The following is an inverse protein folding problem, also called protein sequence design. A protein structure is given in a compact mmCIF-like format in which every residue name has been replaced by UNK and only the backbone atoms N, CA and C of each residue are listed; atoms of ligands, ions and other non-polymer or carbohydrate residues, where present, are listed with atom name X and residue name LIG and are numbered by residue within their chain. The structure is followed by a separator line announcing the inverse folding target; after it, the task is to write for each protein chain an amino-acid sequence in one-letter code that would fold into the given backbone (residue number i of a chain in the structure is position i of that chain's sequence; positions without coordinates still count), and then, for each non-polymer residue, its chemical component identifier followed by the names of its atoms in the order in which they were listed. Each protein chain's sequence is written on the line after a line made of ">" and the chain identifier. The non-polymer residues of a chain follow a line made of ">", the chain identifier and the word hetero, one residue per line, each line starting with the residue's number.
data_IF_921902664978
#
_entry.id   IF_921902664978
#
_cell.length_a   1.000
_cell.length_b   1.000
_cell.length_c   1.000
_cell.angle_alpha   90.00
_cell.angle_beta   90.00
_cell.angle_gamma   90.00
#
_symmetry.space_group_name_H-M   'P 1'
#
loop_
_entity.id
_entity.type
_entity.pdbx_description
1 polymer ?
#
# COMPACT_ATOMS: atom_id res chain seq x y z
N UNK A 1 -22.44 -1.22 -22.95
CA UNK A 1 -21.31 -0.14 -22.68
C UNK A 1 -19.85 -0.23 -22.79
N UNK A 2 -19.34 -0.10 -23.80
CA UNK A 2 -18.10 0.02 -24.91
C UNK A 2 -16.66 0.37 -23.82
N UNK A 3 -15.53 -0.34 -23.33
CA UNK A 3 -14.75 0.27 -23.13
C UNK A 3 -13.33 0.39 -24.03
N UNK A 4 -13.25 1.36 -24.36
CA UNK A 4 -11.23 1.66 -24.81
C UNK A 4 -10.70 1.52 -24.28
N UNK A 5 -9.19 1.53 -24.96
CA UNK A 5 -8.31 1.28 -24.13
C UNK A 5 -8.12 2.27 -23.04
N UNK A 6 -7.24 2.21 -22.00
CA UNK A 6 -7.46 2.99 -20.73
C UNK A 6 -8.40 3.33 -20.04
N UNK A 7 -9.65 2.91 -20.00
CA UNK A 7 -10.83 3.05 -19.54
C UNK A 7 -11.21 1.95 -18.44
N UNK A 8 -11.88 1.89 -17.69
CA UNK A 8 -12.61 1.02 -15.97
C UNK A 8 -13.90 1.19 -15.84
N UNK A 9 -14.37 0.17 -15.16
CA UNK A 9 -15.56 0.12 -14.65
C UNK A 9 -15.47 -0.23 -13.41
N UNK A 10 -15.99 0.37 -12.41
CA UNK A 10 -16.16 -0.14 -10.79
C UNK A 10 -17.55 -0.34 -11.19
N UNK A 11 -18.16 -1.49 -10.41
CA UNK A 11 -19.45 -1.84 -10.06
C UNK A 11 -19.34 -1.58 -8.64
N UNK A 12 -20.53 -1.21 -7.81
CA UNK A 12 -21.24 -1.18 -6.26
C UNK A 12 -22.89 -2.48 -6.43
N UNK A 13 -22.14 -3.47 -6.22
CA UNK A 13 -23.14 -4.61 -5.57
C UNK A 13 -24.20 -4.09 -4.40
N UNK A 14 -23.89 -3.49 -3.39
CA UNK A 14 -24.75 -2.83 -2.97
C UNK A 14 -25.51 -1.70 -3.21
N UNK A 15 -25.41 -0.92 -4.83
CA UNK A 15 -26.28 0.21 -4.93
C UNK A 15 -26.89 0.00 -6.60
N UNK A 16 -26.19 -0.81 -6.83
CA UNK A 16 -26.11 -1.27 -8.44
C UNK A 16 -25.42 -0.42 -9.35
N UNK A 17 -24.85 0.58 -9.11
CA UNK A 17 -24.45 1.40 -9.72
C UNK A 17 -23.11 1.11 -10.58
N UNK A 18 -22.99 1.38 -11.93
CA UNK A 18 -21.94 1.23 -12.37
C UNK A 18 -20.91 2.90 -12.48
N UNK A 19 -19.52 2.93 -12.24
CA UNK A 19 -19.08 4.59 -12.42
C UNK A 19 -17.88 3.79 -13.10
N UNK A 20 -17.70 4.58 -14.31
CA UNK A 20 -16.46 4.91 -15.09
C UNK A 20 -15.39 5.49 -14.85
N UNK A 21 -14.26 5.03 -14.93
CA UNK A 21 -13.06 5.51 -14.63
C UNK A 21 -12.09 5.73 -15.96
N UNK A 22 -11.30 6.33 -16.08
CA UNK A 22 -9.88 6.48 -16.51
C UNK A 22 -8.94 5.43 -15.76
N UNK A 23 -8.02 4.56 -16.56
CA UNK A 23 -6.89 3.85 -15.79
C UNK A 23 -5.97 4.82 -16.50
N UNK A 24 -4.97 5.53 -15.76
CA UNK A 24 -3.96 6.35 -16.20
C UNK A 24 -2.81 5.23 -15.44
N UNK A 25 -1.74 4.85 -17.03
CA UNK A 25 -0.82 3.99 -17.32
C UNK A 25 -1.07 2.44 -16.77
N UNK A 26 0.00 1.58 -16.16
CA UNK A 26 -0.12 0.30 -16.13
C UNK A 26 -0.83 0.02 -14.54
N UNK A 27 -1.65 0.54 -14.38
CA UNK A 27 -1.78 0.32 -12.59
C UNK A 27 -2.52 -0.73 -12.44
N UNK A 28 -3.35 -0.99 -13.26
CA UNK A 28 -4.44 -2.41 -13.44
C UNK A 28 -3.98 -3.22 -14.02
N UNK A 29 -2.11 -3.56 -14.28
CA UNK A 29 -1.41 -4.71 -14.72
C UNK A 29 -0.45 -4.31 -13.85
N UNK A 30 0.13 -3.61 -13.24
CA UNK A 30 0.75 -3.97 -11.99
C UNK A 30 1.25 -4.63 -11.28
N UNK A 31 -0.03 -5.33 -10.68
CA UNK A 31 -0.19 -6.67 -10.17
C UNK A 31 0.94 -7.83 -11.00
N UNK A 32 0.32 -7.72 -12.20
CA UNK A 32 1.11 -9.05 -13.12
C UNK A 32 2.53 -8.88 -13.17
N UNK A 33 3.21 -7.36 -12.58
CA UNK A 33 4.77 -7.58 -12.59
C UNK A 33 5.26 -7.85 -11.38
N UNK A 34 3.86 -8.01 -10.14
CA UNK A 34 4.43 -8.30 -8.97
C UNK A 34 4.69 -6.80 -7.97
N UNK A 35 4.08 -5.74 -8.87
CA UNK A 35 4.15 -4.65 -8.15
C UNK A 35 2.98 -4.06 -7.14
N UNK A 36 2.74 -3.74 -6.19
CA UNK A 36 1.96 -3.60 -5.38
C UNK A 36 1.61 -1.95 -5.35
N UNK A 37 0.30 -1.36 -5.86
CA UNK A 37 0.20 0.02 -5.49
C UNK A 37 -0.89 0.26 -4.12
N UNK A 38 -0.09 1.01 -3.54
CA UNK A 38 -1.78 1.95 -2.00
C UNK A 38 -1.50 3.20 -2.42
N UNK A 39 -2.82 3.44 -2.80
CA UNK A 39 -3.72 4.22 -3.16
C UNK A 39 -4.20 4.49 -1.71
N UNK A 40 -3.77 5.37 -1.25
CA UNK A 40 -4.86 6.08 0.32
C UNK A 40 -5.43 4.68 1.37
N UNK A 41 -4.32 3.63 1.59
CA UNK A 41 -4.74 2.89 2.16
C UNK A 41 -3.94 2.97 3.97
N UNK A 42 -4.45 2.46 4.65
CA UNK A 42 -4.20 2.76 5.96
C UNK A 42 -3.18 2.03 6.45
N UNK A 43 -2.16 2.27 7.37
CA UNK A 43 -0.51 1.36 6.94
C UNK A 43 -1.12 0.31 7.70
N UNK A 44 -1.59 -0.57 8.69
CA UNK A 44 -1.99 -1.34 9.19
C UNK A 44 -2.08 -2.36 7.60
N UNK A 45 -3.17 -1.93 6.81
CA UNK A 45 -3.78 -2.85 5.54
C UNK A 45 -2.31 -3.02 4.57
N UNK A 46 -1.25 -1.66 4.51
CA UNK A 46 -0.17 -2.11 3.85
C UNK A 46 0.98 -2.95 4.63
N UNK A 47 0.89 -3.04 5.90
CA UNK A 47 2.08 -3.75 6.56
C UNK A 47 1.28 -5.08 6.37
N UNK A 48 0.28 -5.30 6.77
CA UNK A 48 -0.40 -6.79 6.38
C UNK A 48 -0.51 -7.58 4.94
N UNK A 49 -0.06 -6.28 3.97
CA UNK A 49 -0.34 -7.32 2.66
C UNK A 49 1.89 -7.25 2.51
N UNK A 50 2.46 -6.30 3.28
CA UNK A 50 4.00 -6.48 3.29
C UNK A 50 4.00 -7.96 3.81
N UNK A 51 3.69 -8.55 5.07
CA UNK A 51 3.71 -9.55 5.58
C UNK A 51 3.91 -10.80 4.84
N UNK A 52 2.85 -10.77 3.95
CA UNK A 52 2.44 -11.67 2.83
C UNK A 52 3.18 -12.06 2.39
N UNK A 53 3.72 -10.90 1.54
CA UNK A 53 4.67 -11.01 0.11
C UNK A 53 5.89 -11.08 0.74
N UNK A 54 6.51 -10.50 1.65
CA UNK A 54 7.79 -10.78 2.17
C UNK A 54 8.01 -11.99 3.29
N UNK A 55 6.75 -12.53 3.58
CA UNK A 55 6.87 -13.33 4.66
C UNK A 55 7.34 -12.80 5.98
N UNK A 56 7.41 -12.14 6.03
CA UNK A 56 7.79 -11.45 7.13
C UNK A 56 6.68 -11.10 8.44
N UNK A 57 7.12 -10.40 9.91
CA UNK A 57 6.13 -10.21 10.84
C UNK A 57 6.74 -8.72 11.01
N UNK A 58 5.50 -7.56 10.98
CA UNK A 58 5.46 -6.55 11.34
C UNK A 58 4.61 -6.11 12.89
N UNK A 59 5.12 -5.90 13.49
CA UNK A 59 4.51 -4.74 14.45
C UNK A 59 4.80 -3.63 14.12
N UNK A 60 3.23 -2.97 14.35
CA UNK A 60 3.30 -1.46 14.01
C UNK A 60 2.75 -0.77 15.44
N UNK A 61 3.21 0.73 15.48
CA UNK A 61 2.71 1.20 16.44
C UNK A 61 1.26 1.31 16.44
N UNK A 62 0.47 1.52 17.31
CA UNK A 62 -1.02 2.00 16.89
C UNK A 62 -1.30 3.09 16.38
N UNK A 63 -0.81 4.36 16.81
CA UNK A 63 -0.76 5.63 16.41
C UNK A 63 -0.53 5.78 14.99
N UNK A 64 0.22 4.92 14.17
CA UNK A 64 0.69 4.55 12.61
C UNK A 64 -0.58 3.59 12.09
N UNK A 65 -1.27 3.01 12.64
CA UNK A 65 -2.24 2.37 11.65
C UNK A 65 -3.20 2.41 10.67
N UNK A 66 -3.74 3.85 11.29
CA UNK A 66 -4.66 4.61 9.89
C UNK A 66 -3.87 6.03 9.17
N UNK A 67 -2.54 5.53 9.03
CA UNK A 67 -2.03 6.40 8.48
C UNK A 67 -2.65 5.97 7.37
N UNK A 68 -2.67 7.22 6.36
CA UNK A 68 -2.55 6.62 4.92
C UNK A 68 -1.29 6.95 3.96
N UNK A 69 -0.83 5.87 3.91
CA UNK A 69 -0.01 5.17 2.10
C UNK A 69 -0.35 5.66 1.19
N UNK A 70 0.68 6.55 0.46
CA UNK A 70 0.29 6.52 -0.75
C UNK A 70 2.10 5.87 -1.41
N UNK A 71 2.03 4.56 -1.80
CA UNK A 71 3.29 3.90 -2.40
C UNK A 71 2.99 2.86 -3.52
N UNK A 72 3.60 3.17 -4.65
CA UNK A 72 3.95 1.75 -5.38
C UNK A 72 5.36 0.92 -5.14
N UNK A 73 4.84 -0.09 -4.79
CA UNK A 73 6.00 -0.56 -4.43
C UNK A 73 6.20 -2.07 -5.59
N UNK A 74 7.23 -1.97 -6.10
CA UNK A 74 8.28 -2.91 -6.87
C UNK A 74 9.04 -3.90 -6.47
N UNK A 75 9.87 -4.50 -7.00
CA UNK A 75 10.54 -5.71 -6.78
C UNK A 75 11.53 -5.57 -5.64
N UNK A 76 11.60 -4.27 -5.05
CA UNK A 76 12.73 -3.93 -4.06
C UNK A 76 12.67 -5.05 -2.74
N UNK A 77 13.44 -4.92 -2.05
CA UNK A 77 14.29 -5.97 -1.00
C UNK A 77 13.30 -5.23 0.09
N UNK A 78 12.39 -6.40 0.97
CA UNK A 78 11.72 -5.62 2.20
C UNK A 78 12.75 -5.01 3.00
N UNK A 79 13.79 -4.43 3.43
CA UNK A 79 14.35 -3.67 3.90
C UNK A 79 14.66 -2.15 3.61
N UNK A 80 14.50 -2.26 2.10
CA UNK A 80 14.77 -0.90 1.30
C UNK A 80 13.14 -0.52 1.04
N UNK A 81 12.00 -1.01 0.90
CA UNK A 81 10.51 -1.01 1.01
C UNK A 81 10.49 -0.29 2.54
N UNK A 82 10.78 -1.52 3.68
CA UNK A 82 10.20 -0.43 4.66
C UNK A 82 11.06 0.65 5.26
N UNK A 83 12.24 1.37 4.98
CA UNK A 83 13.09 2.22 4.93
C UNK A 83 12.42 3.09 4.39
N UNK A 84 11.98 3.29 3.55
CA UNK A 84 11.68 4.04 2.29
C UNK A 84 10.09 4.38 2.99
N UNK A 85 8.97 3.10 3.26
CA UNK A 85 7.99 3.69 3.94
C UNK A 85 7.57 4.85 5.64
N UNK A 86 8.66 3.99 6.04
CA UNK A 86 9.08 5.06 7.13
C UNK A 86 9.55 6.50 7.51
N UNK A 87 10.52 6.39 6.20
CA UNK A 87 11.03 7.62 6.02
C UNK A 87 10.16 9.07 5.42
N UNK A 88 8.79 8.19 4.57
CA UNK A 88 7.83 8.97 4.08
C UNK A 88 6.60 9.41 5.67
N UNK A 89 6.78 8.82 6.58
CA UNK A 89 5.69 8.90 7.87
C UNK A 89 6.52 9.29 9.10
N UNK A 90 7.51 9.47 9.08
CA UNK A 90 8.45 10.22 9.84
C UNK A 90 8.34 9.19 10.71
N UNK A 91 8.38 8.16 10.51
CA UNK A 91 8.61 6.88 11.58
C UNK A 91 10.00 6.17 11.85
N UNK A 92 10.71 5.33 13.11
CA UNK A 92 12.01 4.41 13.10
C UNK A 92 11.13 3.76 12.68
N UNK A 93 12.22 2.32 12.39
CA UNK A 93 12.23 1.08 11.79
C UNK A 93 13.29 0.40 12.82
N UNK A 94 12.76 -0.95 13.30
CA UNK A 94 13.71 -1.57 13.94
C UNK A 94 13.63 -2.88 13.44
N UNK A 95 14.47 -4.26 13.10
CA UNK A 95 14.43 -5.03 12.96
C UNK A 95 15.22 -6.16 13.70
N UNK A 96 14.66 -7.38 14.04
CA UNK A 96 15.22 -8.48 14.90
C UNK A 96 14.78 -9.51 13.89
N UNK A 97 15.89 -10.06 13.43
CA UNK A 97 15.90 -11.39 12.67
C UNK A 97 14.27 -11.31 11.32
N UNK A 98 13.24 -11.71 11.28
CA UNK A 98 11.79 -11.64 10.79
C UNK A 98 11.27 -10.97 11.10
N UNK A 99 11.84 -10.40 12.01
CA UNK A 99 10.42 -9.07 13.07
C UNK A 99 10.94 -7.68 12.44
N UNK A 100 10.12 -6.82 12.03
CA UNK A 100 10.25 -5.63 12.05
C UNK A 100 8.84 -4.78 12.88
N UNK A 101 10.13 -3.59 13.82
CA UNK A 101 9.46 -2.69 14.64
C UNK A 101 9.06 -1.60 14.11
N UNK A 102 7.92 -0.81 14.14
CA UNK A 102 7.66 0.27 13.33
C UNK A 102 6.91 1.31 14.29
N UNK A 103 7.87 2.15 14.83
CA UNK A 103 7.39 3.36 16.15
C UNK A 103 7.55 4.53 15.28
N UNK A 104 6.48 5.71 15.76
CA UNK A 104 6.60 6.28 15.71
C UNK A 104 5.65 7.72 15.74
N UNK A 105 5.40 8.95 15.93
CA UNK A 105 4.56 10.50 16.56
C UNK A 105 2.77 10.13 15.99
N UNK A 106 2.94 9.24 14.76
CA UNK A 106 1.69 9.68 14.46
C UNK A 106 1.91 9.63 12.78
N UNK A 107 0.78 10.17 12.17
CA UNK A 107 0.74 10.22 10.53
C UNK A 107 1.13 12.17 10.80
N UNK A 108 2.51 12.17 9.94
CA UNK A 108 2.27 13.89 9.64
C UNK A 108 1.46 14.92 9.20
N UNK A 109 0.66 15.84 9.59
CA UNK A 109 -0.52 16.45 9.33
C UNK A 109 0.45 17.45 7.99
N UNK A 110 -0.03 16.57 6.89
CA UNK A 110 0.09 17.60 5.78
C UNK A 110 -1.04 18.56 5.82
#
# INVERSE_FOLDING_TARGET
>A
MLLTAQQKVTYALSTGVLRKGTVEGNEETDWMEGILNFKNKPFREVAAALERRFAIEIRLDPRLEDCSIYAKIGTEPVESTLKALTYLIGAELQKSGTRYSITGSGCPSS
#
